data_IF_475834419246
#
_entry.id   IF_475834419246
#
_cell.length_a   1.000
_cell.length_b   1.000
_cell.length_c   1.000
_cell.angle_alpha   90.00
_cell.angle_beta   90.00
_cell.angle_gamma   90.00
#
_symmetry.space_group_name_H-M   'P 1'
#
loop_
_entity.id
_entity.type
_entity.pdbx_description
1 polymer ?
#
# COMPACT_ATOMS: atom_id res chain seq x y z
N UNK A 1 -8.17 -4.48 -13.20
CA UNK A 1 -7.67 -5.63 -12.43
C UNK A 1 -7.30 -4.53 -11.17
N UNK A 2 -7.68 -4.65 -10.08
CA UNK A 2 -7.43 -3.64 -8.82
C UNK A 2 -6.89 -4.63 -7.65
N UNK A 3 -5.86 -3.77 -6.64
CA UNK A 3 -5.63 -4.48 -5.26
C UNK A 3 -6.21 -4.24 -4.43
N UNK A 4 -7.21 -4.90 -3.17
CA UNK A 4 -7.90 -5.06 -2.29
C UNK A 4 -6.72 -4.85 -1.25
N UNK A 5 -6.57 -4.00 -0.35
CA UNK A 5 -5.47 -3.99 1.08
C UNK A 5 -6.30 -4.24 2.34
N UNK A 6 -6.32 -5.10 2.88
CA UNK A 6 -6.54 -5.24 4.65
C UNK A 6 -5.73 -5.59 5.44
N UNK A 7 -5.96 -5.56 6.54
CA UNK A 7 -5.08 -6.20 7.82
C UNK A 7 -5.59 -6.83 8.79
N UNK A 8 -4.95 -7.42 9.01
CA UNK A 8 -5.41 -8.81 10.29
C UNK A 8 -4.34 -8.78 11.29
N UNK A 9 -5.07 -8.38 13.02
CA UNK A 9 -3.90 -8.82 14.02
C UNK A 9 -4.53 -10.03 14.58
N UNK A 10 -3.84 -10.65 14.84
CA UNK A 10 -3.96 -11.84 16.09
C UNK A 10 -4.29 -11.11 17.48
N UNK A 11 -4.89 -11.57 17.97
CA UNK A 11 -5.22 -11.44 19.69
C UNK A 11 -4.28 -11.98 20.32
N UNK A 12 -3.99 -11.08 21.43
CA UNK A 12 -2.94 -11.68 22.49
C UNK A 12 -3.88 -13.01 23.02
N UNK A 13 -3.03 -13.98 23.48
CA UNK A 13 -4.20 -15.18 23.80
C UNK A 13 -4.73 -15.68 23.18
N UNK A 14 -5.07 -15.46 22.10
CA UNK A 14 -6.05 -16.07 21.30
C UNK A 14 -5.68 -16.64 19.96
N UNK A 15 -5.95 -17.88 19.70
CA UNK A 15 -5.42 -18.30 18.09
C UNK A 15 -6.24 -17.79 17.32
N UNK A 16 -7.14 -16.22 17.57
CA UNK A 16 -7.97 -15.59 16.67
C UNK A 16 -7.04 -14.31 16.13
N UNK A 17 -7.87 -13.91 14.47
CA UNK A 17 -7.49 -12.95 14.00
C UNK A 17 -8.87 -12.25 13.86
N UNK A 18 -8.44 -10.77 13.55
CA UNK A 18 -9.36 -10.19 13.45
C UNK A 18 -8.96 -8.70 12.67
N UNK A 19 -9.57 -8.57 11.40
CA UNK A 19 -9.45 -7.19 10.90
C UNK A 19 -9.28 -6.15 11.24
N UNK A 20 -8.69 -5.18 11.76
CA UNK A 20 -8.19 -3.73 11.90
C UNK A 20 -8.30 -3.05 10.89
N UNK A 21 -8.15 -1.28 10.95
CA UNK A 21 -7.70 -0.15 10.33
C UNK A 21 -8.96 0.09 9.37
N UNK A 22 -9.06 0.87 7.94
CA UNK A 22 -9.57 1.11 7.05
C UNK A 22 -10.24 0.04 6.90
N UNK A 23 -11.36 0.00 6.59
CA UNK A 23 -11.90 -1.01 5.87
C UNK A 23 -12.18 -1.01 4.46
N UNK A 24 -11.80 -0.30 3.54
CA UNK A 24 -11.85 0.20 1.95
C UNK A 24 -10.40 0.83 1.45
N UNK A 25 -9.69 -0.25 1.08
CA UNK A 25 -8.01 0.55 0.35
C UNK A 25 -7.94 -0.55 -0.92
N UNK A 26 -8.84 0.07 -1.65
CA UNK A 26 -8.66 0.07 -3.25
C UNK A 26 -7.92 0.64 -3.86
N UNK A 27 -6.59 0.15 -4.85
CA UNK A 27 -6.61 0.84 -6.12
C UNK A 27 -6.21 -0.04 -7.02
N UNK A 28 -5.99 0.70 -8.80
CA UNK A 28 -5.96 0.00 -10.13
C UNK A 28 -4.80 -0.56 -9.87
N UNK A 29 -4.58 -1.49 -10.49
CA UNK A 29 -3.43 -2.35 -10.98
C UNK A 29 -2.83 -1.44 -12.11
N UNK A 30 -3.10 -0.52 -12.64
CA UNK A 30 -2.49 -0.06 -13.54
C UNK A 30 -1.31 0.65 -13.42
N UNK A 31 -1.28 1.14 -12.27
CA UNK A 31 -0.08 1.97 -11.38
C UNK A 31 1.41 1.01 -10.91
N UNK A 32 0.88 -0.07 -11.03
CA UNK A 32 2.15 -1.19 -10.42
C UNK A 32 3.08 -0.93 -10.89
N UNK A 33 3.56 -0.64 -12.14
CA UNK A 33 4.86 -0.39 -12.40
C UNK A 33 5.22 1.06 -11.66
N UNK A 34 4.51 2.48 -11.40
CA UNK A 34 4.69 3.53 -10.41
C UNK A 34 5.70 2.87 -9.13
N UNK A 35 4.17 2.22 -8.63
CA UNK A 35 4.27 1.12 -7.40
C UNK A 35 6.10 0.80 -7.21
N UNK A 36 5.77 -0.32 -7.63
CA UNK A 36 7.59 -1.05 -8.06
C UNK A 36 8.41 -0.01 -8.34
N UNK A 37 8.24 1.32 -8.97
CA UNK A 37 9.61 2.10 -9.05
C UNK A 37 9.77 2.93 -7.52
N UNK A 38 8.93 3.30 -7.10
CA UNK A 38 9.23 3.97 -5.41
C UNK A 38 9.31 3.37 -4.40
N UNK A 39 8.68 2.05 -4.21
CA UNK A 39 9.06 0.95 -3.31
C UNK A 39 9.34 -0.34 -3.67
N UNK A 40 10.29 -0.57 -4.85
CA UNK A 40 11.20 -1.59 -5.32
C UNK A 40 10.04 -3.04 -5.30
N UNK A 41 9.29 -3.13 -5.07
CA UNK A 41 8.01 -3.94 -5.25
C UNK A 41 7.03 -4.05 -5.60
N UNK A 42 5.79 -5.37 -5.97
CA UNK A 42 4.59 -4.82 -6.03
C UNK A 42 3.69 -4.53 -5.06
N UNK A 43 2.35 -4.13 -5.14
CA UNK A 43 1.73 -4.53 -3.93
C UNK A 43 1.43 -6.49 -3.54
N UNK A 44 1.63 -6.94 -4.52
CA UNK A 44 1.40 -8.48 -4.44
C UNK A 44 2.45 -9.11 -3.47
N UNK A 45 3.32 -8.80 -3.49
CA UNK A 45 4.72 -8.80 -2.96
C UNK A 45 4.47 -8.44 -1.54
N UNK A 46 3.82 -7.83 -1.17
CA UNK A 46 3.37 -7.23 0.27
C UNK A 46 2.64 -8.34 0.93
N UNK A 47 1.74 -9.11 0.76
CA UNK A 47 1.29 -9.93 1.34
C UNK A 47 1.58 -11.26 2.15
N UNK A 48 0.96 -10.95 2.83
CA UNK A 48 1.26 -11.65 4.01
C UNK A 48 2.82 -10.94 5.44
N UNK A 49 3.10 -10.04 4.79
CA UNK A 49 4.13 -9.12 5.72
C UNK A 49 3.45 -8.24 6.84
N UNK A 50 4.27 -7.98 7.77
CA UNK A 50 3.92 -7.37 8.74
C UNK A 50 3.90 -5.79 8.42
N UNK A 51 2.85 -5.04 8.83
CA UNK A 51 2.89 -3.95 8.81
C UNK A 51 4.66 -3.09 9.42
N UNK A 52 5.17 -3.31 10.70
CA UNK A 52 6.52 -3.01 10.71
C UNK A 52 7.51 -2.74 9.67
N UNK A 53 7.38 -4.35 8.79
CA UNK A 53 8.55 -4.19 7.64
C UNK A 53 8.11 -3.55 6.59
N UNK A 54 6.60 -3.06 6.80
CA UNK A 54 5.95 -2.52 5.33
C UNK A 54 6.08 -0.63 5.61
N UNK A 55 6.45 -0.61 6.87
CA UNK A 55 6.37 1.08 6.91
C UNK A 55 7.93 1.81 6.47
N UNK A 56 9.09 1.54 6.44
CA UNK A 56 10.40 2.04 5.91
C UNK A 56 10.14 2.12 4.27
N UNK A 57 9.71 0.93 3.75
CA UNK A 57 9.08 0.91 2.60
C UNK A 57 8.08 2.19 1.87
N UNK A 58 7.13 1.79 2.61
CA UNK A 58 6.03 2.68 2.10
C UNK A 58 6.13 4.94 2.18
N UNK A 59 7.01 4.82 3.53
CA UNK A 59 7.25 5.97 3.92
C UNK A 59 8.41 6.40 3.25
N UNK A 60 9.29 5.52 2.42
CA UNK A 60 10.07 5.98 1.43
C UNK A 60 9.60 6.71 -0.41
N UNK A 61 8.39 5.57 0.31
CA UNK A 61 7.87 5.60 -1.33
C UNK A 61 7.26 7.03 -1.32
N UNK A 62 6.19 7.02 -0.41
CA UNK A 62 5.35 8.34 -0.37
C UNK A 62 5.81 9.29 -0.82
N UNK A 63 7.16 9.60 0.10
CA UNK A 63 8.00 10.90 0.39
C UNK A 63 8.90 11.10 -1.38
N UNK A 64 9.09 10.19 -2.36
CA UNK A 64 9.45 10.22 -3.41
C UNK A 64 8.53 10.42 -4.28
N UNK A 65 7.46 10.33 -4.47
CA UNK A 65 6.25 10.36 -5.28
C UNK A 65 6.07 12.16 -4.67
N UNK A 66 5.74 12.24 -3.63
CA UNK A 66 5.03 13.89 -3.19
C UNK A 66 6.51 14.75 -3.64
N UNK A 67 7.82 14.30 -3.85
CA UNK A 67 8.75 15.12 -3.91
C UNK A 67 9.42 15.10 -5.44
N UNK A 68 8.85 14.22 -6.47
CA UNK A 68 8.98 14.42 -7.61
C UNK A 68 8.04 13.87 -8.59
N UNK A 69 6.46 13.97 -8.25
CA UNK A 69 5.43 13.78 -8.98
C UNK A 69 5.35 13.68 -10.45
N UNK A 70 6.13 14.68 -11.04
CA UNK A 70 6.37 14.95 -12.84
C UNK A 70 7.10 14.15 -12.76
N UNK A 71 8.05 13.35 -12.39
CA UNK A 71 8.65 12.34 -12.91
C UNK A 71 8.00 11.09 -13.20
N UNK A 72 7.06 10.44 -11.85
CA UNK A 72 6.09 9.57 -12.18
C UNK A 72 5.08 9.60 -12.91
N UNK A 73 4.33 10.95 -13.40
CA UNK A 73 3.78 11.25 -14.51
C UNK A 73 3.51 10.02 -15.43
N UNK A 74 4.92 9.68 -16.42
CA UNK A 74 5.08 9.01 -17.47
C UNK A 74 4.24 7.58 -17.03
N UNK A 75 4.37 6.96 -15.40
CA UNK A 75 3.86 5.62 -15.37
C UNK A 75 1.96 6.12 -15.40
N UNK A 76 1.72 7.03 -15.63
CA UNK A 76 0.05 7.29 -15.35
C UNK A 76 -0.31 6.54 -16.75
N UNK A 77 -1.52 5.43 -16.59
CA UNK A 77 -1.86 4.86 -17.67
C UNK A 77 -2.91 5.60 -19.05
N UNK A 78 -3.10 5.59 -20.01
CA UNK A 78 -4.05 6.26 -21.01
C UNK A 78 -4.99 6.17 -20.86
N UNK A 79 -5.75 5.17 -20.14
CA UNK A 79 -6.68 5.05 -20.27
C UNK A 79 -7.95 5.37 -18.48
N UNK A 80 -7.23 6.42 -18.10
CA UNK A 80 -7.46 7.19 -17.01
C UNK A 80 -7.72 6.91 -15.53
N UNK A 81 -7.58 5.26 -15.19
CA UNK A 81 -7.47 5.10 -14.30
C UNK A 81 -6.30 4.76 -13.49
N UNK A 82 -6.08 5.66 -12.34
CA UNK A 82 -4.72 5.86 -11.79
C UNK A 82 -4.10 6.91 -11.66
N UNK A 83 -3.53 7.58 -10.91
CA UNK A 83 -2.87 8.63 -11.37
C UNK A 83 -1.50 8.89 -10.41
N UNK A 84 -0.56 9.71 -10.32
CA UNK A 84 0.19 9.59 -9.25
C UNK A 84 -0.22 10.29 -8.06
N UNK A 85 -0.72 11.31 -7.81
CA UNK A 85 -1.83 11.93 -6.82
C UNK A 85 -3.13 10.26 -5.99
N UNK A 86 -3.55 9.50 -6.83
CA UNK A 86 -4.30 8.30 -6.22
C UNK A 86 -3.32 7.36 -5.78
N UNK A 87 -2.16 7.19 -6.23
CA UNK A 87 -1.17 6.39 -5.81
C UNK A 87 -0.28 7.10 -4.67
N UNK A 88 -0.36 8.18 -4.80
CA UNK A 88 -0.32 9.09 -3.34
C UNK A 88 -0.62 8.81 -2.17
N UNK A 89 -1.90 8.64 -2.73
CA UNK A 89 -3.27 8.36 -1.45
C UNK A 89 -3.59 6.91 -1.02
N UNK A 90 -3.27 6.19 -1.94
CA UNK A 90 -3.04 4.83 -1.57
C UNK A 90 -2.53 4.39 -1.07
N UNK A 91 -0.88 4.99 -1.39
CA UNK A 91 0.18 4.22 -0.36
C UNK A 91 0.29 4.91 0.98
N UNK A 92 -0.13 6.21 0.82
CA UNK A 92 -0.52 7.07 2.38
C UNK A 92 -1.46 5.96 3.25
N UNK A 93 -2.29 5.70 2.53
CA UNK A 93 -3.70 5.08 3.68
C UNK A 93 -2.79 4.03 3.76
N UNK A 94 -2.27 2.88 3.15
CA UNK A 94 -1.11 2.53 4.12
C UNK A 94 -0.53 2.30 4.65
N UNK A 95 0.09 3.48 4.78
CA UNK A 95 1.18 3.90 5.45
C UNK A 95 0.49 3.83 7.35
N UNK A 96 -0.21 4.57 7.33
CA UNK A 96 -1.05 4.89 8.04
C UNK A 96 -1.78 3.66 8.91
N UNK A 97 -2.40 2.82 8.43
CA UNK A 97 -2.56 2.18 8.87
C UNK A 97 -1.62 1.09 9.31
N UNK A 98 -0.76 0.61 8.72
CA UNK A 98 1.12 0.13 9.21
C UNK A 98 1.47 0.83 10.56
N UNK A 99 1.46 1.94 10.39
CA UNK A 99 1.85 3.02 11.49
C UNK A 99 0.70 2.49 12.66
N UNK A 100 -0.44 2.39 12.71
CA UNK A 100 -1.67 2.09 13.15
C UNK A 100 -1.61 1.02 14.45
N UNK A 101 -1.56 -0.14 13.41
CA UNK A 101 -0.93 -1.08 13.78
C UNK A 101 0.04 -2.22 13.58
N UNK A 102 1.08 -1.77 13.82
CA UNK A 102 2.42 -2.19 13.19
C UNK A 102 2.79 -3.79 13.23
N UNK A 103 2.41 -4.75 14.10
CA UNK A 103 2.13 -5.97 14.47
C UNK A 103 0.82 -6.46 13.68
N UNK A 104 0.39 -6.12 12.61
CA UNK A 104 -0.85 -6.39 11.76
C UNK A 104 -0.20 -6.82 10.86
N UNK A 105 -0.70 -8.20 9.92
CA UNK A 105 -0.52 -8.82 8.47
C UNK A 105 -1.45 -7.91 8.06
N UNK A 106 -0.23 -7.55 6.36
CA UNK A 106 -1.23 -7.13 5.42
C UNK A 106 -1.71 -8.03 4.29
N UNK A 107 -3.12 -8.18 4.12
CA UNK A 107 -3.20 -9.09 3.22
C UNK A 107 -3.56 -7.73 1.74
N UNK A 108 -3.14 -8.60 0.48
CA UNK A 108 -3.54 -7.99 -0.50
C UNK A 108 -4.38 -9.17 -1.59
N UNK A 109 -5.55 -8.69 -2.52
CA UNK A 109 -6.04 -9.52 -3.28
C UNK A 109 -6.26 -9.03 -4.55
#
# INVERSE_FOLDING_TARGET
>A
MSYDVSFKAKLDGAEQWVYVGDDWINHTCNTSAMIKEVCGSYPSDWNGKSCEELIPVLDAGVTELMRYSQRYRQFEPSNGWGTVETTIEFLSNILKNCKMYPTAVIEIN
#
